data_IF_722809979662
#
_entry.id   IF_722809979662
#
_cell.length_a   1.000
_cell.length_b   1.000
_cell.length_c   1.000
_cell.angle_alpha   90.00
_cell.angle_beta   90.00
_cell.angle_gamma   90.00
#
_symmetry.space_group_name_H-M   'P 1'
#
loop_
_entity.id
_entity.type
_entity.pdbx_description
1 polymer ?
#
# COMPACT_ATOMS: atom_id res chain seq x y z
N UNK A 1 14.82 10.18 4.93
CA UNK A 1 13.34 10.12 5.12
C UNK A 1 12.85 10.61 4.71
N UNK A 2 11.51 10.32 3.47
CA UNK A 2 10.54 11.67 2.85
C UNK A 2 8.89 10.82 3.69
N UNK A 3 8.78 11.96 4.05
CA UNK A 3 6.72 11.65 4.29
C UNK A 3 5.75 12.66 3.12
N UNK A 4 4.92 11.74 3.08
CA UNK A 4 4.01 12.80 1.87
C UNK A 4 2.59 12.15 2.61
N UNK A 5 1.85 13.31 2.85
CA UNK A 5 0.51 12.91 2.56
C UNK A 5 -0.33 13.24 1.74
N UNK A 6 -1.59 11.99 0.89
CA UNK A 6 -1.87 11.98 -0.05
C UNK A 6 -3.20 12.14 0.50
N UNK A 7 -4.20 12.42 -0.41
CA UNK A 7 -5.77 12.80 -0.02
C UNK A 7 -6.50 11.91 -1.24
N UNK A 8 -7.42 10.89 -1.03
CA UNK A 8 -8.24 10.68 -2.14
C UNK A 8 -9.89 11.81 -2.31
N UNK A 9 -10.86 11.45 -3.04
CA UNK A 9 -11.86 11.64 -3.80
C UNK A 9 -13.02 12.20 -2.47
N UNK A 10 -12.93 11.35 -1.37
CA UNK A 10 -13.54 11.92 -0.33
C UNK A 10 -13.02 12.14 0.87
N UNK A 11 -11.79 13.25 0.71
CA UNK A 11 -11.02 13.65 1.94
C UNK A 11 -10.22 12.71 2.72
N UNK A 12 -10.11 11.74 2.16
CA UNK A 12 -9.21 10.35 3.26
C UNK A 12 -8.34 10.23 2.76
N UNK A 13 -7.13 10.18 3.99
CA UNK A 13 -5.79 10.68 3.87
C UNK A 13 -4.92 9.48 4.27
N UNK A 14 -3.56 9.33 3.37
CA UNK A 14 -2.92 8.44 3.22
C UNK A 14 -1.52 8.77 3.90
N UNK A 15 -0.63 8.46 4.66
CA UNK A 15 0.24 9.03 4.80
C UNK A 15 1.84 7.87 4.60
N UNK A 16 2.32 8.35 3.85
CA UNK A 16 3.35 7.56 2.97
C UNK A 16 4.97 7.50 3.59
N UNK A 17 5.58 7.06 4.26
CA UNK A 17 7.00 7.28 4.99
C UNK A 17 7.48 6.19 4.02
N UNK A 18 8.73 7.63 3.30
CA UNK A 18 9.83 6.58 2.68
C UNK A 18 11.15 6.28 3.50
N UNK A 19 11.51 5.33 3.81
CA UNK A 19 12.60 5.00 4.69
C UNK A 19 13.77 4.85 3.94
N UNK A 20 14.86 4.37 4.63
CA UNK A 20 16.38 4.15 3.76
C UNK A 20 16.19 2.52 3.22
N UNK A 21 15.32 1.68 4.00
CA UNK A 21 15.03 0.43 3.01
C UNK A 21 13.70 -0.16 3.45
N UNK A 22 12.50 0.74 3.19
CA UNK A 22 11.41 0.29 3.65
C UNK A 22 10.47 1.21 3.14
N UNK A 23 9.09 1.30 2.94
CA UNK A 23 8.35 2.18 2.31
C UNK A 23 7.18 1.75 3.35
N UNK A 24 6.21 2.89 4.35
CA UNK A 24 5.26 2.69 4.78
C UNK A 24 4.25 3.14 4.63
N UNK A 25 2.94 2.99 5.16
CA UNK A 25 1.83 3.86 4.90
C UNK A 25 1.43 3.36 5.85
N UNK A 26 0.63 4.89 7.13
CA UNK A 26 -0.11 4.75 7.76
C UNK A 26 -1.29 5.36 7.61
N UNK A 27 -2.52 5.18 8.26
CA UNK A 27 -3.74 5.49 8.13
C UNK A 27 -3.67 6.51 9.43
N UNK A 28 -4.29 7.69 9.61
CA UNK A 28 -4.88 8.39 10.77
C UNK A 28 -6.30 7.91 11.51
N UNK A 29 -6.83 6.95 10.97
CA UNK A 29 -8.31 6.47 11.65
C UNK A 29 -7.86 5.51 12.65
N UNK A 30 -8.26 5.33 13.67
CA UNK A 30 -8.19 5.26 15.05
C UNK A 30 -9.48 4.18 15.12
N UNK A 31 -10.52 4.65 14.80
CA UNK A 31 -12.08 4.50 15.37
C UNK A 31 -13.23 4.16 14.08
N UNK A 32 -12.36 3.99 13.38
CA UNK A 32 -13.52 3.13 12.14
C UNK A 32 -13.06 1.59 11.60
N UNK A 33 -13.67 0.68 12.04
CA UNK A 33 -13.36 -0.89 10.78
C UNK A 33 -13.19 -0.74 9.80
N UNK A 34 -13.74 -0.13 9.42
CA UNK A 34 -13.42 -0.32 7.44
C UNK A 34 -12.93 1.12 6.80
N UNK A 35 -11.68 1.08 6.62
CA UNK A 35 -10.50 2.28 5.50
C UNK A 35 -10.65 1.48 4.54
N UNK A 36 -11.00 2.67 3.92
CA UNK A 36 -10.61 2.08 2.38
C UNK A 36 -10.14 3.67 1.29
N UNK A 37 -9.10 3.51 0.67
CA UNK A 37 -8.40 4.99 -0.26
C UNK A 37 -9.00 4.19 -1.34
N UNK A 38 -9.33 5.37 -2.14
CA UNK A 38 -9.48 5.29 -3.93
C UNK A 38 -8.40 4.94 -4.51
N UNK A 39 -8.41 4.49 -5.55
CA UNK A 39 -7.53 4.19 -6.52
C UNK A 39 -6.71 5.31 -6.91
N UNK A 40 -5.77 5.91 -6.59
CA UNK A 40 -5.39 7.30 -6.67
C UNK A 40 -3.92 6.55 -7.72
N UNK A 41 -4.05 7.46 -8.65
CA UNK A 41 -2.85 7.62 -9.53
C UNK A 41 -1.98 8.40 -8.98
N UNK A 42 -1.89 9.35 -8.50
CA UNK A 42 -1.01 10.09 -7.91
C UNK A 42 -0.38 9.04 -6.69
N UNK A 43 -0.65 8.40 -5.63
CA UNK A 43 -0.47 7.46 -4.38
C UNK A 43 0.51 5.79 -5.70
N UNK A 44 -0.19 6.30 -6.62
CA UNK A 44 0.65 4.95 -7.48
C UNK A 44 1.88 5.33 -8.12
N UNK A 45 2.32 6.52 -8.66
CA UNK A 45 3.24 7.07 -9.20
C UNK A 45 4.17 7.86 -8.32
N UNK A 46 3.83 7.94 -7.49
CA UNK A 46 4.77 8.24 -5.90
C UNK A 46 5.28 7.16 -5.50
N UNK A 47 4.59 6.11 -5.10
CA UNK A 47 4.91 5.03 -4.89
C UNK A 47 6.10 4.03 -5.75
N UNK A 48 5.38 4.47 -6.83
CA UNK A 48 6.97 3.67 -7.73
C UNK A 48 7.50 4.53 -7.83
N UNK A 49 8.00 5.64 -8.06
CA UNK A 49 9.20 6.55 -8.27
C UNK A 49 9.88 6.39 -6.60
N UNK A 50 9.24 6.17 -5.48
CA UNK A 50 9.96 5.90 -4.50
C UNK A 50 11.05 4.39 -4.55
N UNK A 51 9.84 3.26 -4.66
CA UNK A 51 10.70 2.55 -4.94
C UNK A 51 12.08 1.75 -5.47
N UNK A 52 12.26 2.62 -6.75
CA UNK A 52 13.07 3.05 -7.56
C UNK A 52 14.49 3.13 -7.18
N UNK A 53 13.97 4.36 -5.66
CA UNK A 53 15.40 4.88 -5.63
C UNK A 53 15.30 4.08 -3.92
N UNK A 54 14.43 3.62 -3.69
CA UNK A 54 14.55 2.48 -2.50
C UNK A 54 15.65 1.40 -2.58
N UNK A 55 14.70 0.51 -3.75
CA UNK A 55 15.40 -0.74 -3.91
C UNK A 55 16.75 -0.70 -5.42
N UNK A 56 17.57 -0.91 -5.36
CA UNK A 56 18.06 -0.35 -6.49
C UNK A 56 17.45 -1.51 -7.79
N UNK A 57 17.23 -2.73 -7.23
CA UNK A 57 16.77 -3.64 -8.74
C UNK A 57 15.32 -3.45 -8.82
N UNK A 58 14.61 -3.09 -7.88
CA UNK A 58 13.40 -2.83 -8.44
C UNK A 58 12.52 -3.12 -9.08
N UNK A 59 11.82 -4.29 -9.73
CA UNK A 59 11.38 -4.35 -10.91
C UNK A 59 10.11 -5.14 -10.66
N UNK A 60 8.90 -4.54 -10.62
CA UNK A 60 7.13 -5.13 -10.62
C UNK A 60 7.30 -6.46 -11.46
N UNK A 61 6.41 -7.24 -10.63
CA UNK A 61 6.45 -8.72 -10.97
C UNK A 61 5.27 -9.32 -10.55
N UNK A 62 4.39 -10.23 -11.05
CA UNK A 62 3.21 -11.04 -10.24
C UNK A 62 4.00 -11.84 -8.77
N UNK A 63 2.88 -12.09 -8.06
CA UNK A 63 3.04 -12.54 -6.81
C UNK A 63 3.69 -13.80 -7.25
N UNK A 64 4.15 -14.67 -6.14
CA UNK A 64 5.02 -16.09 -6.53
C UNK A 64 3.95 -17.18 -5.92
N UNK A 65 2.93 -16.88 -5.15
CA UNK A 65 2.45 -17.97 -4.71
C UNK A 65 0.64 -17.38 -4.67
N UNK A 66 -0.34 -17.90 -4.30
CA UNK A 66 -1.43 -17.92 -4.08
C UNK A 66 -1.93 -16.40 -3.33
N UNK A 67 -2.46 -15.88 -3.74
CA UNK A 67 -2.65 -14.45 -3.36
C UNK A 67 -1.96 -13.26 -3.34
N UNK A 68 -1.51 -12.35 -2.47
CA UNK A 68 -0.74 -11.38 -2.96
C UNK A 68 0.09 -11.70 -1.72
N UNK A 69 0.99 -11.27 -2.19
CA UNK A 69 2.43 -11.19 -1.49
C UNK A 69 2.48 -10.04 -0.52
N UNK A 70 1.38 -8.75 -0.43
CA UNK A 70 1.31 -7.43 0.40
C UNK A 70 0.38 -8.04 1.22
N UNK A 71 -0.33 -9.04 0.97
CA UNK A 71 -1.80 -9.20 1.73
C UNK A 71 -1.84 -8.86 3.60
N UNK A 72 -0.55 -9.38 4.03
CA UNK A 72 -0.20 -9.39 5.09
C UNK A 72 1.38 -8.44 6.04
N UNK A 73 1.08 -7.96 6.65
CA UNK A 73 2.66 -7.32 7.21
C UNK A 73 2.34 -7.31 8.91
N UNK A 74 3.19 -7.96 9.62
CA UNK A 74 3.15 -7.66 11.12
C UNK A 74 4.00 -7.18 11.80
N UNK A 75 4.12 -6.11 12.52
CA UNK A 75 5.40 -5.42 13.23
C UNK A 75 5.15 -5.87 14.83
N UNK A 76 6.04 -6.63 14.74
CA UNK A 76 6.27 -7.38 16.18
C UNK A 76 6.52 -6.35 17.47
N UNK A 77 7.36 -5.14 17.03
CA UNK A 77 7.60 -4.10 18.38
C UNK A 77 6.02 -3.40 18.43
N UNK A 78 5.42 -2.98 17.99
CA UNK A 78 4.19 -2.31 18.22
C UNK A 78 2.37 -3.33 18.09
N UNK A 79 2.94 -4.84 18.00
CA UNK A 79 1.78 -5.78 17.82
C UNK A 79 0.85 -5.16 16.68
N UNK A 80 0.94 -4.64 15.71
CA UNK A 80 0.74 -4.03 14.49
C UNK A 80 0.15 -5.22 13.38
N UNK A 81 -1.00 -5.87 13.50
CA UNK A 81 -1.31 -6.89 11.82
C UNK A 81 -1.84 -5.71 11.21
N UNK A 82 -1.02 -5.40 10.09
CA UNK A 82 -1.03 -4.68 8.88
C UNK A 82 -2.37 -5.59 7.55
N UNK A 83 -2.75 -4.76 7.10
CA UNK A 83 -3.53 -6.06 5.71
C UNK A 83 -3.63 -4.79 4.94
N UNK A 84 -3.51 -5.43 3.83
CA UNK A 84 -3.72 -4.46 2.37
C UNK A 84 -4.41 -5.10 1.34
N UNK A 85 -5.48 -4.83 1.14
CA UNK A 85 -6.36 -5.58 -0.39
C UNK A 85 -6.52 -4.38 -0.70
N UNK A 86 -6.99 -4.99 -2.42
CA UNK A 86 -6.94 -4.05 -3.55
C UNK A 86 -8.64 -4.44 -3.99
N UNK A 87 -9.60 -3.81 -3.50
CA UNK A 87 -11.30 -3.89 -3.68
C UNK A 87 -11.49 -2.76 -3.55
N UNK A 88 -12.24 -2.14 -5.25
CA UNK A 88 -12.45 -1.06 -5.43
C UNK A 88 -12.17 0.49 -4.61
N UNK A 89 -10.40 -0.09 -4.44
CA UNK A 89 -9.54 0.83 -3.75
C UNK A 89 -8.90 -0.03 -2.89
N UNK A 90 -7.83 0.82 -2.44
CA UNK A 90 -6.95 0.09 -1.26
C UNK A 90 -7.67 0.00 -0.05
N UNK A 91 -8.12 -1.30 0.70
CA UNK A 91 -8.37 -1.78 1.84
C UNK A 91 -7.60 -1.78 3.14
N UNK A 92 -7.58 -1.28 3.88
CA UNK A 92 -6.93 -1.75 4.96
C UNK A 92 -7.18 -1.91 6.25
N UNK A 93 -7.88 -2.79 6.27
CA UNK A 93 -8.64 -4.17 7.31
C UNK A 93 -8.59 -5.13 7.25
N UNK A 94 -8.15 -6.07 8.29
CA UNK A 94 -8.48 -7.50 8.07
C UNK A 94 -9.53 -8.21 8.23
N UNK A 95 -9.56 -9.60 7.49
CA UNK A 95 -10.57 -10.13 7.61
C UNK A 95 -11.52 -9.87 9.20
N UNK A 96 -10.96 -10.04 9.95
CA UNK A 96 -11.31 -9.81 11.27
C UNK A 96 -11.87 -8.92 12.18
N UNK A 97 -12.01 -7.61 11.16
CA UNK A 97 -12.20 -6.15 11.76
C UNK A 97 -11.51 -5.87 12.65
N UNK A 98 -10.13 -5.83 12.26
CA UNK A 98 -8.92 -4.92 13.05
C UNK A 98 -8.50 -4.37 12.31
N UNK A 99 -8.58 -2.60 12.67
CA UNK A 99 -7.84 -1.68 11.76
C UNK A 99 -6.45 -1.74 11.89
N UNK A 100 -6.00 -1.45 10.42
CA UNK A 100 -4.75 -1.02 9.96
C UNK A 100 -4.15 -0.24 10.19
N UNK A 101 -3.00 0.25 11.04
CA UNK A 101 -3.17 1.48 11.18
C UNK A 101 -1.31 2.06 10.68
N UNK A 102 -0.95 1.01 10.24
CA UNK A 102 0.51 0.97 9.49
C UNK A 102 0.65 -0.48 9.17
N UNK A 103 1.03 -0.42 7.74
CA UNK A 103 1.85 -0.94 6.48
C UNK A 103 2.69 -0.85 6.25
N UNK A 104 3.85 -1.71 6.03
CA UNK A 104 5.21 -1.84 5.87
C UNK A 104 5.44 -2.44 4.79
N UNK A 105 6.12 -1.87 3.53
CA UNK A 105 6.91 -2.76 2.50
C UNK A 105 8.00 -2.93 2.18
N UNK A 106 8.07 -4.37 2.10
CA UNK A 106 9.51 -4.48 1.78
C UNK A 106 10.24 -4.76 0.06
N UNK A 107 10.96 -4.90 -0.18
CA UNK A 107 11.09 -4.86 -2.23
C UNK A 107 10.17 -5.74 -2.51
N UNK A 108 10.07 -6.85 -1.98
CA UNK A 108 9.03 -7.94 -2.90
C UNK A 108 7.47 -7.54 -3.04
N UNK A 109 7.36 -6.93 -1.51
CA UNK A 109 5.85 -6.63 -1.05
C UNK A 109 5.53 -5.90 -2.28
N UNK A 110 6.25 -4.37 -2.67
CA UNK A 110 6.33 -3.39 -3.12
C UNK A 110 6.42 -3.57 -5.00
N UNK A 111 7.07 -4.85 -4.79
CA UNK A 111 7.15 -5.32 -6.85
C UNK A 111 5.85 -6.13 -6.84
N UNK A 112 5.33 -6.75 -5.90
CA UNK A 112 3.98 -7.45 -6.79
C UNK A 112 2.69 -6.31 -6.49
N UNK A 113 2.79 -5.51 -5.67
CA UNK A 113 1.77 -4.42 -5.30
C UNK A 113 1.90 -3.52 -6.55
N UNK A 114 3.17 -3.07 -7.02
CA UNK A 114 2.79 -2.01 -8.10
C UNK A 114 2.70 -2.83 -9.71
N UNK A 115 2.74 -4.37 -9.48
CA UNK A 115 2.39 -5.17 -10.66
C UNK A 115 0.98 -4.89 -10.68
N UNK A 116 -0.03 -5.34 -9.72
CA UNK A 116 -1.29 -5.32 -9.49
C UNK A 116 -1.95 -4.14 -9.85
N UNK A 117 -1.29 -2.81 -9.09
CA UNK A 117 -1.80 -1.76 -9.52
C UNK A 117 -1.89 -1.13 -10.75
N UNK A 118 -0.61 -1.28 -10.87
CA UNK A 118 0.05 -1.16 -12.73
C UNK A 118 -1.58 -1.74 -14.05
N UNK A 119 -1.87 -2.71 -13.54
CA UNK A 119 -2.51 -3.71 -14.77
C UNK A 119 -4.04 -3.54 -14.44
N UNK A 120 -4.14 -2.95 -12.71
CA UNK A 120 -5.70 -2.31 -12.95
C UNK A 120 -5.69 -1.18 -13.39
N UNK A 121 -4.56 0.28 -13.68
CA UNK A 121 -4.52 1.68 -13.90
C UNK A 121 -4.93 1.45 -15.49
N UNK A 122 -4.28 0.07 -15.98
CA UNK A 122 -4.09 0.20 -17.96
C UNK A 122 -5.72 -0.07 -17.95
N UNK A 123 -5.93 -1.53 -17.06
CA UNK A 123 -7.21 -1.60 -17.59
C UNK A 123 -8.61 0.10 -17.50
N UNK A 124 -8.32 0.45 -16.62
CA UNK A 124 -9.42 1.66 -16.41
C UNK A 124 -8.70 2.62 -17.28
N UNK A 125 -7.58 2.78 -17.71
CA UNK A 125 -7.37 3.78 -18.63
C UNK A 125 -8.21 3.93 -19.94
N UNK A 126 -8.26 2.23 -20.38
CA UNK A 126 -8.78 2.18 -21.46
C UNK A 126 -10.16 2.12 -21.78
N UNK A 127 -11.34 2.44 -20.52
CA UNK A 127 -12.07 3.05 -20.64
C UNK A 127 -12.25 4.53 -20.49
#
# INVERSE_FOLDING_TARGET
MIERVLTDEHKRKLIVRVNRSNIQIHTERKDLLDYQFDLNVELFKFLKEQAVKVWKTFTPKAADSFGADYWEFYDRNTDNNGYLEIRNGLKFQSPNDETTLLYQFNKRRMESFIYDIESLIHREAIK
#
